data_IF_747787512674
#
_entry.id   IF_747787512674
#
_cell.length_a   1.000
_cell.length_b   1.000
_cell.length_c   1.000
_cell.angle_alpha   90.00
_cell.angle_beta   90.00
_cell.angle_gamma   90.00
#
_symmetry.space_group_name_H-M   'P 1'
#
loop_
_entity.id
_entity.type
_entity.pdbx_description
1 polymer ?
#
# COMPACT_ATOMS: atom_id res chain seq x y z
N UNK A 1 -15.64 22.73 1.15
CA UNK A 1 -14.02 22.04 2.07
C UNK A 1 -13.05 21.53 0.50
N UNK A 2 -12.17 22.31 0.67
CA UNK A 2 -11.14 22.36 -0.37
C UNK A 2 -9.50 21.66 -0.01
N UNK A 3 -9.04 20.32 -0.07
CA UNK A 3 -8.12 19.96 0.69
C UNK A 3 -7.00 20.74 -0.85
N UNK A 4 -6.15 21.29 -0.56
CA UNK A 4 -4.84 21.42 -1.62
C UNK A 4 -3.61 20.24 -1.32
N UNK A 5 -3.62 19.30 -2.26
CA UNK A 5 -2.71 18.17 -2.14
C UNK A 5 -1.48 18.97 -3.10
N UNK A 6 -0.53 18.37 -2.09
CA UNK A 6 0.83 18.47 -2.39
C UNK A 6 1.64 18.00 -3.79
N UNK A 7 2.17 16.53 -3.92
CA UNK A 7 2.48 16.44 -4.96
C UNK A 7 1.59 16.13 -6.48
N UNK A 8 2.46 16.12 -7.06
CA UNK A 8 1.88 16.01 -8.13
C UNK A 8 1.01 14.36 -8.73
N UNK A 9 -0.20 14.58 -9.20
CA UNK A 9 -1.01 13.10 -8.90
C UNK A 9 -0.77 12.06 -7.49
N UNK A 10 -0.88 12.61 -6.51
CA UNK A 10 -1.27 12.01 -5.28
C UNK A 10 -2.46 12.18 -5.33
N UNK A 11 -3.64 12.69 -5.94
CA UNK A 11 -4.83 12.09 -6.10
C UNK A 11 -5.18 10.97 -7.45
N UNK A 12 -4.07 11.15 -8.13
CA UNK A 12 -4.47 9.83 -8.84
C UNK A 12 -4.09 8.44 -8.86
N UNK A 13 -3.32 8.41 -7.81
CA UNK A 13 -2.52 6.90 -7.07
C UNK A 13 -3.18 7.18 -6.12
N UNK A 14 -4.26 7.89 -5.42
CA UNK A 14 -5.71 7.06 -4.76
C UNK A 14 -6.78 6.40 -5.87
N UNK A 15 -7.15 7.60 -6.74
CA UNK A 15 -8.27 7.16 -7.59
C UNK A 15 -7.72 5.50 -8.51
N UNK A 16 -6.50 5.57 -8.35
CA UNK A 16 -5.83 3.93 -8.90
C UNK A 16 -5.39 2.83 -8.23
N UNK A 17 -6.23 3.55 -6.77
CA UNK A 17 -6.29 2.12 -5.64
C UNK A 17 -4.67 2.19 -4.80
N UNK A 18 -3.99 3.13 -5.09
CA UNK A 18 -2.42 2.51 -4.58
C UNK A 18 -2.76 3.45 -2.96
N UNK A 19 -4.14 2.34 -2.29
CA UNK A 19 -4.04 2.56 -0.86
C UNK A 19 -4.23 0.58 -0.11
N UNK A 20 -4.34 0.75 0.87
CA UNK A 20 -3.97 -1.16 1.20
C UNK A 20 -6.02 -1.74 1.46
N UNK A 21 -6.77 -0.48 1.96
CA UNK A 21 -7.87 -0.65 1.91
C UNK A 21 -9.40 -0.46 0.80
N UNK A 22 -8.59 -0.12 -0.44
CA UNK A 22 -9.64 -0.03 -2.12
C UNK A 22 -8.56 -0.12 -2.89
N UNK A 23 -9.27 -0.97 -3.97
CA UNK A 23 -8.92 -0.80 -5.36
C UNK A 23 -9.22 0.64 -5.92
N UNK A 24 -8.88 0.28 -7.19
CA UNK A 24 -9.17 1.69 -8.08
C UNK A 24 -10.61 2.22 -8.15
N UNK A 25 -10.88 3.29 -8.00
CA UNK A 25 -12.00 3.55 -8.55
C UNK A 25 -12.88 3.88 -6.91
N UNK A 26 -11.71 3.79 -5.86
CA UNK A 26 -12.26 4.06 -3.97
C UNK A 26 -13.04 2.65 -4.04
N UNK A 27 -13.15 1.72 -4.33
CA UNK A 27 -13.74 0.36 -4.51
C UNK A 27 -13.25 -0.38 -3.42
N UNK A 28 -14.17 -0.84 -2.21
CA UNK A 28 -13.54 -1.46 -1.19
C UNK A 28 -13.26 -2.71 -0.93
N UNK A 29 -12.29 -2.64 -0.80
CA UNK A 29 -11.27 -4.57 -0.86
C UNK A 29 -11.91 -5.39 -0.13
N UNK A 30 -13.04 -5.25 0.65
CA UNK A 30 -13.48 -5.75 1.73
C UNK A 30 -14.96 -6.20 1.14
N UNK A 31 -15.14 -5.66 0.18
CA UNK A 31 -16.63 -5.87 -0.39
C UNK A 31 -16.88 -7.08 -1.28
N UNK A 32 -17.65 -8.23 -1.20
CA UNK A 32 -17.34 -9.41 -1.79
C UNK A 32 -17.93 -9.35 -3.57
N UNK A 33 -18.94 -8.30 -3.49
CA UNK A 33 -19.78 -7.81 -4.71
C UNK A 33 -18.67 -7.02 -6.07
N UNK A 34 -17.33 -6.44 -4.97
CA UNK A 34 -16.58 -5.77 -5.55
C UNK A 34 -15.15 -6.70 -5.81
N UNK A 35 -15.20 -7.62 -5.17
CA UNK A 35 -14.45 -8.48 -5.25
C UNK A 35 -14.44 -9.01 -6.47
N UNK A 36 -16.14 -9.98 -6.52
CA UNK A 36 -16.39 -10.57 -7.97
C UNK A 36 -16.40 -9.83 -8.99
N UNK A 37 -16.08 -8.59 -9.32
CA UNK A 37 -16.16 -7.72 -10.61
C UNK A 37 -14.56 -7.69 -10.72
N UNK A 38 -13.84 -7.97 -9.53
CA UNK A 38 -11.77 -7.83 -9.99
C UNK A 38 -11.69 -8.92 -9.93
N UNK A 39 -12.30 -10.13 -9.83
CA UNK A 39 -12.15 -11.29 -10.25
C UNK A 39 -12.49 -11.78 -11.55
N UNK A 40 -13.74 -11.29 -11.81
CA UNK A 40 -14.13 -11.58 -13.33
C UNK A 40 -13.38 -10.45 -14.36
N UNK A 41 -13.04 -9.11 -13.87
CA UNK A 41 -11.69 -8.19 -15.26
C UNK A 41 -10.65 -8.90 -15.36
N UNK A 42 -9.66 -9.60 -14.04
CA UNK A 42 -8.39 -10.04 -14.01
C UNK A 42 -8.01 -11.47 -14.69
N UNK A 43 -9.83 -12.45 -14.76
CA UNK A 43 -9.30 -13.51 -15.06
C UNK A 43 -9.07 -14.33 -13.68
N UNK A 44 -9.32 -14.11 -12.46
CA UNK A 44 -8.39 -14.55 -11.30
C UNK A 44 -9.26 -14.76 -10.31
N UNK A 45 -9.00 -16.10 -9.84
CA UNK A 45 -9.68 -16.57 -8.83
C UNK A 45 -10.09 -15.74 -7.61
N UNK A 46 -8.61 -15.53 -7.18
CA UNK A 46 -8.05 -15.08 -5.63
C UNK A 46 -8.03 -13.28 -5.71
N UNK A 47 -8.53 -12.56 -5.60
CA UNK A 47 -8.18 -11.28 -4.72
C UNK A 47 -7.87 -10.69 -3.36
N UNK A 48 -7.36 -10.06 -2.95
CA UNK A 48 -7.16 -9.67 -1.58
C UNK A 48 -8.42 -9.64 -1.29
N UNK A 49 -9.56 -9.98 0.38
CA UNK A 49 -10.60 -9.33 1.16
C UNK A 49 -10.03 -9.31 2.04
N UNK A 50 -8.80 -8.41 3.14
CA UNK A 50 -8.41 -7.71 3.77
C UNK A 50 -7.86 -6.51 3.71
N UNK A 51 -7.83 -5.53 4.63
CA UNK A 51 -7.18 -4.29 4.32
C UNK A 51 -5.25 -4.94 4.51
N UNK A 52 -4.85 -4.57 3.83
CA UNK A 52 -3.29 -4.16 3.73
C UNK A 52 -2.72 -3.60 4.92
N UNK A 53 -1.62 -3.32 5.04
CA UNK A 53 -0.29 -2.67 5.41
C UNK A 53 -0.38 -1.56 5.16
N UNK A 54 -0.56 -0.30 6.56
CA UNK A 54 0.28 0.87 5.66
C UNK A 54 1.85 1.43 5.94
N UNK A 55 2.17 2.26 5.72
CA UNK A 55 3.44 2.32 5.58
C UNK A 55 4.57 2.18 6.61
N UNK A 56 4.07 2.73 8.32
CA UNK A 56 4.22 2.66 8.88
C UNK A 56 4.51 1.13 9.65
N UNK A 57 3.32 0.43 9.37
CA UNK A 57 2.67 -1.35 10.02
C UNK A 57 3.53 -1.91 8.85
N UNK A 58 3.97 -1.55 7.76
CA UNK A 58 5.20 -2.30 6.81
C UNK A 58 6.46 -2.06 7.48
N UNK A 59 6.96 -0.88 7.84
CA UNK A 59 8.01 -1.25 8.83
C UNK A 59 7.90 -1.74 10.13
N UNK A 60 7.27 -1.69 10.87
CA UNK A 60 7.05 -2.24 12.06
C UNK A 60 6.64 -4.19 11.76
N UNK A 61 6.40 -4.62 10.43
CA UNK A 61 6.07 -5.93 10.27
C UNK A 61 7.74 -6.69 9.77
N UNK A 62 8.01 -5.73 8.75
CA UNK A 62 9.39 -5.66 8.76
C UNK A 62 10.51 -6.18 9.59
N UNK A 63 10.38 -5.51 11.04
CA UNK A 63 11.11 -5.49 12.07
C UNK A 63 10.90 -6.48 12.54
N UNK A 64 9.82 -7.24 12.47
CA UNK A 64 9.22 -8.49 13.92
C UNK A 64 9.24 -9.41 12.64
N UNK A 65 9.38 -9.03 11.41
CA UNK A 65 9.72 -10.23 10.32
C UNK A 65 8.50 -11.26 9.49
N UNK A 66 7.47 -10.34 10.42
CA UNK A 66 6.15 -10.80 9.34
C UNK A 66 6.06 -10.38 7.93
N UNK A 67 7.02 -9.36 7.50
CA UNK A 67 7.31 -8.94 6.02
C UNK A 67 8.50 -9.18 5.69
N UNK A 68 8.52 -10.12 4.63
CA UNK A 68 9.72 -10.07 4.46
C UNK A 68 10.31 -9.52 2.71
N UNK A 69 9.39 -8.84 2.25
CA UNK A 69 9.96 -8.09 0.79
C UNK A 69 9.45 -6.64 0.94
N UNK A 70 10.15 -5.76 0.37
CA UNK A 70 9.48 -4.60 0.05
C UNK A 70 9.65 -3.51 -1.44
N UNK A 71 8.46 -3.96 -2.03
CA UNK A 71 9.07 -3.43 -3.45
C UNK A 71 8.66 -1.92 -3.60
N UNK A 72 9.40 -0.98 -3.40
CA UNK A 72 9.15 0.55 -3.36
C UNK A 72 9.35 1.40 -4.90
N UNK A 73 8.23 1.66 -5.23
CA UNK A 73 8.43 2.54 -6.54
C UNK A 73 7.92 3.69 -6.34
N UNK A 74 9.34 4.73 -6.65
CA UNK A 74 9.00 6.17 -6.94
C UNK A 74 8.86 7.15 -5.23
N UNK A 75 9.51 6.33 -4.50
CA UNK A 75 9.53 7.03 -3.25
C UNK A 75 10.59 6.61 -3.04
N UNK A 76 11.43 8.04 -2.01
CA UNK A 76 12.27 7.75 -1.31
C UNK A 76 12.48 8.13 0.42
N UNK A 77 11.75 6.27 0.88
CA UNK A 77 11.48 6.45 2.01
C UNK A 77 12.38 6.80 3.20
N UNK A 78 13.29 6.41 3.13
CA UNK A 78 14.79 6.49 4.09
C UNK A 78 14.80 8.13 4.39
N UNK A 79 14.47 8.62 3.06
CA UNK A 79 14.76 10.41 3.27
C UNK A 79 13.71 11.18 3.56
N UNK A 80 12.59 10.86 3.64
CA UNK A 80 10.92 11.34 3.25
C UNK A 80 10.10 11.03 4.47
N UNK A 81 10.30 9.51 5.14
CA UNK A 81 9.51 8.91 6.19
C UNK A 81 10.18 9.58 7.81
N UNK A 82 9.40 9.78 8.70
CA UNK A 82 9.76 10.08 9.89
C UNK A 82 10.41 8.71 10.60
N UNK A 83 11.32 9.27 11.60
CA UNK A 83 12.04 8.23 12.55
C UNK A 83 12.91 7.63 11.23
N UNK A 84 14.14 8.20 10.70
CA UNK A 84 15.06 7.41 9.45
C UNK A 84 15.69 6.21 9.88
N UNK A 85 15.98 6.58 11.16
CA UNK A 85 16.80 5.22 12.32
C UNK A 85 15.96 3.59 11.98
N UNK A 86 14.68 4.10 12.40
CA UNK A 86 13.47 2.78 12.29
C UNK A 86 13.15 2.54 10.35
N UNK A 87 13.54 3.55 9.84
CA UNK A 87 13.23 3.10 8.51
C UNK A 87 14.10 2.06 7.95
N UNK A 88 15.54 2.95 8.63
CA UNK A 88 16.72 2.17 7.82
C UNK A 88 16.57 0.74 8.23
N UNK A 89 16.31 0.46 9.83
CA UNK A 89 16.24 -0.66 10.33
C UNK A 89 14.84 -1.81 9.79
N UNK A 90 13.93 -1.13 9.13
CA UNK A 90 13.55 -2.10 8.42
C UNK A 90 13.98 -2.57 6.69
N UNK A 91 14.67 -1.35 6.29
CA UNK A 91 15.24 -1.80 4.97
C UNK A 91 15.90 -2.80 5.44
N UNK A 92 16.72 -2.97 6.38
CA UNK A 92 17.94 -4.09 6.66
C UNK A 92 17.63 -5.34 7.13
N UNK A 93 15.92 -5.39 7.52
CA UNK A 93 15.27 -6.77 7.47
C UNK A 93 14.28 -7.03 7.17
N UNK A 94 14.27 -6.53 5.81
CA UNK A 94 13.58 -7.76 4.46
C UNK A 94 14.54 -8.54 3.78
N UNK A 95 14.43 -9.14 3.38
CA UNK A 95 15.14 -10.06 2.48
C UNK A 95 15.60 -9.51 0.94
N UNK A 96 14.30 -8.89 0.68
CA UNK A 96 14.12 -8.39 -0.54
C UNK A 96 13.61 -6.89 -0.88
#
# INVERSE_FOLDING_TARGET
MNPLRGQNNVQGAADMGAQPHQGAGYLDVTNPDINAKYKAFYGSDVVPSHVGYKIPEMFDAAINGDLKALWIIGEDVVQTDPNTYKVMKAMDSVDL
#
